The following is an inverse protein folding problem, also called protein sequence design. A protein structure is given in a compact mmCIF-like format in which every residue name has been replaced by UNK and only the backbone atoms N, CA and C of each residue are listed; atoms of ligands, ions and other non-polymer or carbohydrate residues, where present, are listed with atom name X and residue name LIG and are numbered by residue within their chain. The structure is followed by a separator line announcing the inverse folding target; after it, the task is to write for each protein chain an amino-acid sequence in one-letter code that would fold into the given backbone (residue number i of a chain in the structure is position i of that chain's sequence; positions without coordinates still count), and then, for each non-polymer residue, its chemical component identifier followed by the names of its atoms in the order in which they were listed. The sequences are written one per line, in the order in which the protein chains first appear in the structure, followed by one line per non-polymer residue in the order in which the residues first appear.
data_IF_056227296968
#
_entry.id   IF_056227296968
#
_cell.length_a   1.000
_cell.length_b   1.000
_cell.length_c   1.000
_cell.angle_alpha   90.00
_cell.angle_beta   90.00
_cell.angle_gamma   90.00
#
_symmetry.space_group_name_H-M   'P 1'
#
loop_
_entity.id
_entity.type
_entity.pdbx_description
1 polymer ?
#
# COMPACT_ATOMS: atom_id res chain seq x y z
N UNK A 1 6.69 -16.48 -9.69
CA UNK A 1 5.42 -14.96 -9.24
C UNK A 1 4.32 -15.51 -8.78
N UNK A 2 3.69 -14.36 -7.97
CA UNK A 2 2.94 -14.59 -7.37
C UNK A 2 1.40 -14.09 -8.22
N UNK A 3 0.57 -15.03 -8.73
CA UNK A 3 -0.44 -14.81 -9.79
C UNK A 3 -1.58 -13.35 -9.68
N UNK A 4 -1.34 -12.11 -9.62
CA UNK A 4 -2.38 -11.32 -9.07
C UNK A 4 -4.16 -11.65 -9.19
N UNK A 5 -4.10 -12.38 -10.53
CA UNK A 5 -5.17 -13.14 -10.34
C UNK A 5 -6.04 -13.86 -9.55
N UNK A 6 -5.54 -14.46 -8.55
CA UNK A 6 -5.88 -15.47 -7.20
C UNK A 6 -6.22 -14.13 -6.56
N UNK A 7 -5.84 -13.50 -6.24
CA UNK A 7 -6.89 -12.70 -4.99
C UNK A 7 -8.20 -12.41 -5.50
N UNK A 8 -8.90 -11.87 -3.99
CA UNK A 8 -9.93 -11.37 -4.73
C UNK A 8 -9.97 -9.57 -4.11
N UNK A 9 -9.00 -9.23 -3.16
CA UNK A 9 -8.81 -8.15 -2.94
C UNK A 9 -7.66 -7.66 -3.02
N UNK A 10 -7.30 -6.52 -4.29
CA UNK A 10 -6.09 -5.91 -4.73
C UNK A 10 -5.99 -4.28 -3.70
N UNK A 11 -4.95 -4.02 -3.13
CA UNK A 11 -4.68 -2.25 -2.96
C UNK A 11 -3.01 -2.14 -3.83
N UNK A 12 -3.52 -1.44 -4.29
CA UNK A 12 -1.84 -1.30 -4.78
C UNK A 12 -1.73 0.43 -4.84
N UNK A 13 -0.22 0.36 -4.34
CA UNK A 13 0.23 2.06 -4.15
C UNK A 13 1.85 1.70 -4.80
N UNK A 14 1.48 2.77 -5.37
CA UNK A 14 3.20 3.64 -6.47
C UNK A 14 3.50 2.63 -7.18
N UNK A 15 1.87 1.88 -8.32
CA UNK A 15 2.17 1.59 -9.84
C UNK A 15 1.33 1.78 -10.42
N UNK A 16 1.77 2.41 -11.81
CA UNK A 16 1.29 2.69 -12.50
C UNK A 16 0.28 1.62 -13.24
N UNK A 17 1.07 0.46 -13.82
CA UNK A 17 0.37 -0.49 -14.40
C UNK A 17 0.91 -0.15 -15.76
N UNK A 18 2.16 0.29 -15.91
CA UNK A 18 2.71 0.29 -17.37
C UNK A 18 3.24 -1.44 -18.18
N UNK A 19 3.37 -2.28 -17.39
CA UNK A 19 3.52 -3.51 -17.48
C UNK A 19 2.40 -4.25 -18.13
N UNK A 20 1.98 -4.76 -18.94
CA UNK A 20 1.21 -5.29 -19.96
C UNK A 20 0.85 -6.49 -19.06
N UNK A 21 1.79 -7.13 -18.83
CA UNK A 21 1.40 -8.52 -18.03
C UNK A 21 0.41 -8.19 -16.47
N UNK A 22 1.67 -7.90 -15.79
CA UNK A 22 0.55 -7.00 -14.69
C UNK A 22 -0.82 -6.50 -14.85
N UNK A 23 -1.07 -5.64 -15.59
CA UNK A 23 -2.42 -5.18 -16.26
C UNK A 23 -3.29 -6.15 -16.71
N UNK A 24 -2.60 -7.15 -17.67
CA UNK A 24 -3.70 -8.07 -17.76
C UNK A 24 -4.12 -9.19 -16.90
N UNK A 25 -2.87 -9.49 -15.92
CA UNK A 25 -3.62 -10.44 -14.83
C UNK A 25 -4.63 -9.47 -13.54
N UNK A 26 -4.73 -8.26 -13.41
CA UNK A 26 -5.50 -7.40 -12.73
C UNK A 26 -6.49 -7.58 -13.16
N UNK A 27 -6.72 -7.07 -14.43
CA UNK A 27 -7.88 -7.06 -15.28
C UNK A 27 -8.99 -8.58 -15.14
N UNK A 28 -8.27 -9.44 -15.06
CA UNK A 28 -8.68 -11.14 -14.84
C UNK A 28 -8.92 -10.89 -13.75
N UNK A 29 -8.59 -10.72 -12.69
CA UNK A 29 -9.11 -10.67 -11.32
C UNK A 29 -10.39 -9.96 -11.36
N UNK A 30 -10.07 -8.64 -11.61
CA UNK A 30 -11.01 -7.95 -11.28
C UNK A 30 -12.60 -8.17 -12.27
N UNK A 31 -12.31 -8.91 -13.64
CA UNK A 31 -13.58 -10.00 -14.27
C UNK A 31 -14.08 -10.98 -13.14
N UNK A 32 -13.11 -11.85 -12.41
CA UNK A 32 -13.55 -12.54 -11.46
C UNK A 32 -13.93 -12.37 -10.14
N UNK A 33 -14.40 -10.73 -10.53
CA UNK A 33 -15.31 -10.42 -8.98
C UNK A 33 -14.36 -9.63 -7.85
N UNK A 34 -12.81 -9.37 -7.81
CA UNK A 34 -12.00 -9.13 -6.91
C UNK A 34 -11.96 -7.98 -7.02
N UNK A 35 -11.93 -7.12 -5.79
CA UNK A 35 -12.23 -5.55 -5.67
C UNK A 35 -10.62 -4.99 -5.75
N UNK A 36 -10.55 -3.87 -6.92
CA UNK A 36 -9.77 -3.33 -6.81
C UNK A 36 -9.52 -1.95 -6.01
N UNK A 37 -8.99 -1.46 -5.35
CA UNK A 37 -8.42 -0.14 -4.65
C UNK A 37 -6.98 0.35 -5.31
N UNK A 38 -6.86 1.48 -5.91
CA UNK A 38 -5.76 2.33 -6.89
C UNK A 38 -5.85 3.09 -5.78
N UNK A 39 -4.14 3.27 -5.70
CA UNK A 39 -3.50 4.36 -4.97
C UNK A 39 -2.56 4.74 -5.46
N UNK A 40 -2.17 5.73 -6.10
CA UNK A 40 -1.24 6.61 -7.03
C UNK A 40 -1.63 7.87 -7.23
N UNK A 41 -0.68 9.09 -7.17
CA UNK A 41 -0.64 10.48 -7.93
C UNK A 41 -1.32 10.57 -8.93
N UNK A 42 -1.27 10.02 -9.53
CA UNK A 42 -1.77 9.97 -11.42
C UNK A 42 -3.01 9.08 -11.56
N UNK A 43 -4.10 9.30 -12.01
CA UNK A 43 -5.06 8.48 -12.61
C UNK A 43 -4.81 7.74 -13.29
N UNK A 44 -5.04 6.48 -13.61
CA UNK A 44 -4.43 5.97 -15.13
C UNK A 44 -5.94 5.26 -15.42
N UNK A 45 -6.06 6.83 -16.95
CA UNK A 45 -7.37 5.80 -18.04
C UNK A 45 -7.65 4.75 -18.33
N UNK A 46 -6.41 3.90 -18.35
CA UNK A 46 -6.58 2.16 -18.80
C UNK A 46 -7.28 1.44 -17.85
N UNK A 47 -7.50 1.99 -16.70
CA UNK A 47 -7.95 1.26 -15.52
C UNK A 47 -9.13 2.07 -14.61
N UNK A 48 -9.78 3.04 -15.03
CA UNK A 48 -10.53 4.03 -14.77
C UNK A 48 -11.82 2.60 -14.62
N UNK A 49 -12.34 1.70 -15.49
CA UNK A 49 -13.78 1.20 -15.32
C UNK A 49 -13.33 -0.15 -14.70
N UNK A 50 -12.46 -0.43 -13.88
CA UNK A 50 -11.34 -1.43 -12.98
C UNK A 50 -11.20 -1.51 -12.08
N UNK A 51 -11.02 -0.16 -11.16
CA UNK A 51 -10.97 0.14 -9.66
C UNK A 51 -12.46 0.53 -9.17
N UNK A 52 -12.10 -0.11 -8.26
CA UNK A 52 -13.79 0.15 -7.47
C UNK A 52 -13.48 1.66 -6.37
N UNK A 53 -12.27 1.49 -6.34
CA UNK A 53 -11.74 3.23 -5.69
C UNK A 53 -10.30 3.61 -5.64
N UNK A 54 -10.45 5.01 -6.12
CA UNK A 54 -9.34 5.34 -6.16
C UNK A 54 -8.45 6.52 -5.73
N UNK A 55 -7.68 6.35 -4.48
CA UNK A 55 -7.29 7.10 -3.64
C UNK A 55 -6.54 7.61 -4.44
N UNK A 56 -6.35 8.86 -4.88
CA UNK A 56 -5.16 9.86 -5.20
C UNK A 56 -4.59 10.43 -3.93
N UNK A 57 -3.27 10.47 -3.77
CA UNK A 57 -2.11 11.02 -2.61
C UNK A 57 -1.37 11.69 -3.37
N UNK A 58 -0.14 12.79 -2.98
CA UNK A 58 0.48 13.66 -3.16
C UNK A 58 1.76 12.63 -3.90
N UNK A 59 2.48 13.41 -4.60
CA UNK A 59 3.91 12.72 -5.38
C UNK A 59 4.79 12.64 -4.14
N UNK A 60 5.77 11.97 -4.01
CA UNK A 60 6.44 11.47 -2.82
C UNK A 60 5.81 11.29 -0.75
N UNK A 61 4.25 11.39 -1.31
CA UNK A 61 3.54 10.92 -0.31
C UNK A 61 3.94 9.48 0.61
N UNK A 62 4.29 8.18 -0.66
CA UNK A 62 4.43 6.93 -0.27
C UNK A 62 4.63 6.36 1.39
N UNK A 63 5.82 7.11 1.81
CA UNK A 63 5.82 6.89 3.15
C UNK A 63 4.66 6.90 4.24
N UNK A 64 4.20 7.77 4.11
CA UNK A 64 2.70 8.46 4.86
C UNK A 64 1.92 7.86 4.17
N UNK A 65 1.20 7.25 2.99
CA UNK A 65 0.52 6.12 2.82
C UNK A 65 0.53 5.01 3.14
N UNK A 66 1.77 4.40 3.41
CA UNK A 66 2.52 3.10 3.67
C UNK A 66 2.37 3.03 5.58
N UNK A 67 2.54 4.53 6.09
CA UNK A 67 2.41 4.18 7.37
C UNK A 67 0.89 4.21 7.92
N UNK A 68 -0.42 5.49 6.86
CA UNK A 68 -1.90 5.25 7.01
C UNK A 68 -2.39 3.71 6.54
N UNK A 69 -1.56 2.87 5.67
CA UNK A 69 -2.00 1.88 5.33
C UNK A 69 -1.98 0.52 6.48
N UNK A 70 -1.25 0.68 7.23
CA UNK A 70 -0.49 0.59 8.76
C UNK A 70 -1.42 0.47 9.50
N UNK A 71 -1.71 1.63 9.95
CA UNK A 71 -2.41 1.93 10.94
C UNK A 71 -3.82 1.67 11.18
N UNK A 72 -4.57 1.41 9.61
CA UNK A 72 -5.93 1.33 9.38
C UNK A 72 -6.03 -0.50 9.05
N UNK A 73 -4.87 -1.29 8.72
CA UNK A 73 -4.99 -2.29 8.39
C UNK A 73 -3.84 -3.45 9.24
N UNK A 74 -3.69 -2.89 10.07
CA UNK A 74 -2.53 -3.61 11.26
C UNK A 74 -3.90 -4.20 12.35
N UNK A 75 -3.14 -5.38 12.69
CA UNK A 75 -3.97 -5.76 13.93
C UNK A 75 -2.99 -6.65 14.82
N UNK A 76 -3.21 -6.66 16.06
CA UNK A 76 -2.51 -7.80 17.32
C UNK A 76 -1.27 -7.13 17.29
N UNK A 77 -0.58 -5.87 17.15
CA UNK A 77 0.49 -5.54 17.74
C UNK A 77 1.71 -5.63 18.48
N UNK A 78 2.38 -5.97 18.59
CA UNK A 78 3.55 -5.69 20.04
C UNK A 78 3.74 -4.27 20.25
N UNK A 79 4.12 -4.36 21.45
CA UNK A 79 3.75 -2.85 22.13
C UNK A 79 4.33 -1.81 21.49
N UNK A 80 5.99 -2.00 20.89
CA UNK A 80 6.94 -1.19 19.67
C UNK A 80 5.80 -0.76 18.65
N UNK A 81 5.48 -1.82 17.80
CA UNK A 81 4.67 -1.18 16.56
C UNK A 81 3.27 -0.58 16.99
N UNK A 82 3.09 -0.70 18.66
CA UNK A 82 1.38 0.13 18.63
C UNK A 82 1.96 1.71 18.96
N UNK A 83 3.00 1.92 20.00
CA UNK A 83 2.98 3.13 20.20
C UNK A 83 3.52 4.07 19.45
N UNK A 84 4.42 3.18 18.04
CA UNK A 84 4.47 4.13 16.88
C UNK A 84 3.29 4.37 16.52
N UNK A 85 2.49 3.54 16.22
CA UNK A 85 1.25 4.05 15.51
C UNK A 85 0.25 4.65 16.59
N UNK A 86 0.55 4.74 18.31
CA UNK A 86 -0.46 5.89 18.82
C UNK A 86 0.49 7.57 18.55
N UNK A 87 1.55 7.23 18.47
CA UNK A 87 2.03 8.32 18.38
C UNK A 87 2.40 9.28 16.81
N UNK A 88 1.67 8.56 15.81
CA UNK A 88 1.44 9.15 14.51
C UNK A 88 0.14 10.18 14.53
N UNK A 89 0.76 11.38 14.03
CA UNK A 89 -0.18 12.57 13.77
C UNK A 89 -1.16 11.88 12.54
N UNK A 90 -2.20 11.39 12.42
CA UNK A 90 -2.94 10.88 11.32
C UNK A 90 -3.55 11.66 10.62
N UNK A 91 -4.00 12.72 11.15
CA UNK A 91 -4.52 13.49 10.74
C UNK A 91 -3.79 15.17 9.94
N UNK A 92 -2.54 14.99 10.44
CA UNK A 92 -1.47 15.59 9.71
C UNK A 92 -1.12 14.79 8.27
N UNK A 93 -0.80 13.43 8.41
CA UNK A 93 -0.58 12.60 7.52
C UNK A 93 -1.37 12.90 6.39
N UNK A 94 -2.63 12.67 6.40
CA UNK A 94 -4.45 12.60 5.61
C UNK A 94 -3.70 14.23 5.06
N UNK A 95 -3.86 15.16 5.63
CA UNK A 95 -3.76 16.12 4.92
C UNK A 95 -3.07 16.13 3.90
N UNK A 96 -2.07 15.95 4.65
CA UNK A 96 -0.54 16.44 3.58
C UNK A 96 -0.48 15.63 2.50
N UNK A 97 -0.85 14.21 2.90
CA UNK A 97 -0.66 13.36 1.46
C UNK A 97 -1.89 13.57 0.59
N UNK A 98 -2.61 14.20 1.13
CA UNK A 98 -4.32 14.07 0.11
C UNK A 98 -4.92 12.98 0.46
N UNK A 99 -4.78 12.15 1.28
CA UNK A 99 -5.10 10.95 1.33
C UNK A 99 -6.17 11.10 2.21
N UNK A 100 -7.52 11.01 2.58
CA UNK A 100 -8.82 11.07 3.59
C UNK A 100 -8.60 9.72 4.51
N UNK A 101 -8.75 10.18 5.35
CA UNK A 101 -8.90 9.09 6.42
C UNK A 101 -10.45 8.28 6.52
N UNK A 102 -11.42 8.48 5.65
CA UNK A 102 -12.60 8.04 5.04
C UNK A 102 -12.28 6.61 4.27
N UNK A 103 -11.46 7.65 3.61
CA UNK A 103 -10.82 6.77 1.88
C UNK A 103 -10.34 5.17 2.76
N UNK A 104 -9.65 5.28 3.39
CA UNK A 104 -8.73 4.24 4.14
C UNK A 104 -9.81 3.17 5.10
N UNK A 105 -10.71 3.96 5.66
CA UNK A 105 -11.85 3.24 6.44
C UNK A 105 -12.81 2.50 5.47
N UNK A 106 -12.83 3.18 3.99
CA UNK A 106 -13.84 2.42 2.87
C UNK A 106 -13.05 1.35 2.75
N UNK A 107 -12.01 1.39 2.63
CA UNK A 107 -11.15 0.39 1.75
C UNK A 107 -11.03 -0.86 2.65
N UNK A 108 -11.38 -0.63 4.00
CA UNK A 108 -10.80 -1.67 5.06
C UNK A 108 -12.41 -2.11 5.37
N UNK A 109 -13.25 -1.71 5.08
CA UNK A 109 -14.92 -2.24 4.69
C UNK A 109 -14.67 -3.39 3.59
N UNK A 110 -13.95 -3.34 2.71
CA UNK A 110 -14.05 -4.01 1.78
C UNK A 110 -13.09 -4.94 1.80
N UNK A 111 -11.78 -4.65 2.36
CA UNK A 111 -10.98 -5.69 2.96
C UNK A 111 -11.33 -7.19 3.88
N UNK A 112 -12.18 -6.47 4.68
CA UNK A 112 -12.73 -7.57 5.81
C UNK A 112 -13.71 -8.46 5.23
N UNK A 113 -14.39 -8.01 4.02
CA UNK A 113 -15.29 -8.81 3.38
C UNK A 113 -14.94 -9.92 2.31
N UNK A 114 -13.38 -9.55 2.20
CA UNK A 114 -12.59 -10.89 1.36
C UNK A 114 -11.73 -11.52 1.78
N UNK A 115 -11.42 -12.21 1.17
CA UNK A 115 -10.57 -13.92 1.55
C UNK A 115 -9.41 -13.78 1.54
N UNK A 116 -8.99 -13.64 0.09
CA UNK A 116 -7.14 -13.46 -0.29
C UNK A 116 -7.45 -11.79 -0.65
N UNK A 117 -6.24 -11.72 -0.28
CA UNK A 117 -6.24 -9.77 0.00
C UNK A 117 -4.29 -9.86 -0.32
N UNK A 118 -4.51 -8.79 -1.07
CA UNK A 118 -2.97 -8.44 -1.75
C UNK A 118 -2.49 -7.00 -1.78
N UNK A 119 -1.44 -6.28 -1.09
CA UNK A 119 -0.75 -5.05 -1.34
C UNK A 119 -0.22 -5.11 -2.83
N UNK A 120 -0.18 -4.77 -3.68
CA UNK A 120 0.80 -4.94 -5.08
C UNK A 120 1.43 -3.25 -4.47
N UNK A 121 2.79 -3.63 -4.78
CA UNK A 121 4.00 -2.79 -4.14
C UNK A 121 4.74 -2.44 -5.69
N UNK A 122 3.96 -1.19 -5.58
CA UNK A 122 4.90 -0.52 -7.18
C UNK A 122 6.07 0.05 -7.02
N UNK A 123 7.05 0.33 -8.32
CA UNK A 123 8.23 0.81 -8.50
C UNK A 123 8.38 2.18 -7.98
N UNK A 124 7.03 2.90 -7.97
CA UNK A 124 7.47 4.10 -7.44
C UNK A 124 8.26 4.58 -6.30
N UNK A 125 8.10 3.24 -5.43
CA UNK A 125 8.68 3.22 -3.93
C UNK A 125 10.07 3.21 -3.86
N UNK A 126 10.98 2.16 -4.92
CA UNK A 126 12.48 2.70 -4.86
C UNK A 126 13.12 3.52 -4.67
N UNK A 127 12.66 4.34 -5.63
CA UNK A 127 13.61 5.71 -5.64
C UNK A 127 12.98 6.80 -4.62
N UNK A 128 12.20 6.51 -3.48
CA UNK A 128 12.14 7.64 -2.32
C UNK A 128 12.77 7.87 -1.58
N UNK A 129 13.16 8.83 -0.73
CA UNK A 129 14.46 9.75 -0.25
C UNK A 129 14.30 8.82 1.07
N UNK A 130 12.97 8.60 1.58
CA UNK A 130 12.98 7.65 2.52
C UNK A 130 12.92 5.74 2.68
N UNK A 131 13.10 5.76 1.27
CA UNK A 131 13.22 4.00 0.83
C UNK A 131 13.82 3.18 2.28
N UNK A 132 14.41 3.26 3.27
CA UNK A 132 14.76 2.66 3.94
C UNK A 132 13.74 2.29 5.18
N UNK A 133 12.98 3.50 5.09
CA UNK A 133 11.54 3.14 6.48
C UNK A 133 10.50 2.82 5.51
N UNK A 134 10.61 2.83 4.26
CA UNK A 134 9.74 2.84 3.49
C UNK A 134 9.77 1.03 3.60
N UNK A 135 10.90 0.19 3.34
CA UNK A 135 11.29 -0.85 3.54
C UNK A 135 10.99 -1.47 4.72
N UNK A 136 11.31 -0.82 5.72
CA UNK A 136 10.54 -1.40 7.53
C UNK A 136 9.32 -1.21 7.53
N UNK A 137 8.33 -0.18 6.75
CA UNK A 137 6.67 -0.19 6.87
C UNK A 137 5.93 -1.22 5.95
N UNK A 138 7.04 -1.57 5.32
CA UNK A 138 6.53 -2.97 4.36
C UNK A 138 6.51 -4.13 4.74
N UNK A 139 7.61 -4.11 5.46
CA UNK A 139 8.01 -5.64 6.50
C UNK A 139 7.01 -5.50 7.78
N UNK A 140 6.63 -4.18 8.02
CA UNK A 140 5.62 -4.40 9.23
C UNK A 140 4.65 -5.21 8.73
N UNK A 141 3.60 -4.17 7.62
CA UNK A 141 2.72 -4.27 6.60
C UNK A 141 2.71 -6.38 6.67
N UNK A 142 3.91 -6.61 6.12
CA UNK A 142 3.45 -8.44 5.76
C UNK A 142 3.27 -9.09 6.75
N UNK A 143 3.84 -8.74 7.92
CA UNK A 143 4.03 -9.46 9.22
C UNK A 143 2.28 -9.16 10.33
N UNK A 144 2.19 -7.83 10.18
CA UNK A 144 1.03 -6.96 11.13
C UNK A 144 -0.23 -7.15 10.61
N UNK A 145 -0.05 -7.60 9.07
CA UNK A 145 -1.75 -7.66 8.66
C UNK A 145 -2.36 -8.80 7.97
N UNK A 146 -3.02 -8.93 7.17
CA UNK A 146 -3.77 -10.09 6.13
C UNK A 146 -3.63 -9.74 4.67
N UNK A 147 -2.39 -8.49 4.21
CA UNK A 147 -1.92 -8.57 3.23
C UNK A 147 -1.04 -9.75 3.18
N UNK A 148 -1.23 -10.13 1.52
CA UNK A 148 0.11 -10.57 0.78
C UNK A 148 0.73 -9.51 0.27
N UNK A 149 1.65 -9.41 0.38
CA UNK A 149 2.36 -8.36 -0.65
C UNK A 149 3.28 -9.12 -1.96
N UNK A 150 2.94 -8.05 -3.01
CA UNK A 150 3.16 -8.54 -4.31
C UNK A 150 4.13 -7.11 -5.06
N UNK A 151 4.78 -7.62 -5.41
CA UNK A 151 6.05 -6.56 -5.70
C UNK A 151 6.09 -6.61 -7.68
N UNK A 152 5.91 -5.22 -8.22
CA UNK A 152 6.32 -5.48 -9.37
C UNK A 152 7.75 -5.60 -9.41
N UNK A 153 8.50 -5.48 -8.85
CA UNK A 153 10.27 -5.26 -8.76
C UNK A 153 11.04 -6.44 -8.00
N UNK A 154 11.46 -7.90 -8.73
CA UNK A 154 11.89 -8.79 -7.59
C UNK A 154 13.19 -8.25 -6.87
N UNK A 155 14.34 -6.99 -7.30
CA UNK A 155 15.00 -6.82 -6.17
C UNK A 155 14.79 -6.40 -5.11
N UNK A 156 14.03 -5.41 -5.21
CA UNK A 156 12.83 -4.71 -4.10
C UNK A 156 12.30 -5.75 -3.26
N UNK A 157 11.32 -6.37 -3.36
CA UNK A 157 10.77 -7.69 -2.81
C UNK A 157 12.07 -8.48 -2.04
N UNK A 158 13.12 -8.82 -2.46
CA UNK A 158 13.62 -9.13 -2.26
C UNK A 158 14.51 -8.50 -0.83
N UNK A 159 14.65 -6.78 -0.74
CA UNK A 159 15.51 -6.29 0.22
C UNK A 159 14.34 -5.96 1.16
N UNK A 160 12.80 -6.21 1.04
CA UNK A 160 11.93 -6.12 2.06
C UNK A 160 12.09 -7.38 2.74
N UNK A 161 12.07 -8.69 2.26
CA UNK A 161 12.13 -9.98 2.48
C UNK A 161 13.51 -9.96 3.52
N UNK A 162 14.24 -9.38 3.02
CA UNK A 162 15.48 -9.62 3.97
C UNK A 162 15.84 -8.91 5.28
N UNK A 163 14.65 -7.81 5.20
CA UNK A 163 14.54 -6.77 5.91
C UNK A 163 14.11 -7.58 7.80
N UNK A 164 14.77 -7.65 8.72
CA UNK A 164 14.76 -7.73 10.24
C UNK A 164 14.65 -6.67 11.23
N UNK A 165 15.25 -5.82 10.75
CA UNK A 165 14.66 -4.63 11.94
C UNK A 165 13.57 -4.05 11.29
N UNK A 166 12.25 -4.12 11.94
CA UNK A 166 11.27 -3.41 11.99
C UNK A 166 11.13 -2.30 13.44
N UNK A 167 11.98 -1.97 13.56
CA UNK A 167 11.96 -0.26 14.22
C UNK A 167 11.60 0.52 13.14
N UNK A 168 10.50 1.13 13.46
CA UNK A 168 10.14 2.26 12.29
C UNK A 168 10.68 3.68 12.70
N UNK A 169 11.47 4.35 11.75
CA UNK A 169 11.68 5.58 11.83
C UNK A 169 10.71 6.85 12.32
N UNK A 170 10.48 7.92 12.74
CA UNK A 170 9.97 8.96 12.74
C UNK A 170 9.24 9.77 11.52
N UNK A 171 8.02 9.75 11.22
CA UNK A 171 7.68 10.27 10.10
C UNK A 171 7.08 12.14 10.57
N UNK A 172 8.21 12.61 10.68
CA UNK A 172 8.40 14.21 11.29
C UNK A 172 7.82 15.24 10.27
N UNK A 173 8.04 15.02 8.87
CA UNK A 173 8.40 16.28 7.89
C UNK A 173 7.64 15.13 6.63
N UNK A 174 6.48 15.38 6.08
CA UNK A 174 6.33 15.30 4.51
C UNK A 174 6.84 16.36 3.87
N UNK A 175 7.94 16.46 3.41
CA UNK A 175 8.94 17.79 2.44
C UNK A 175 7.88 17.97 1.46
N UNK A 176 7.30 18.94 1.31
CA UNK A 176 6.51 19.32 0.24
C UNK A 176 7.51 19.94 -0.62
N UNK A 177 7.74 19.47 -1.65
CA UNK A 177 8.74 19.90 -3.01
C UNK A 177 7.92 20.68 -4.03
#
# INVERSE_FOLDING_TARGET
MKIIENYDYILSVGAFFEDEEFRNSLKKAIKNSATFIYMHPIDNFELKDFYDQFIKYEVASEEAILALIFNFFAKNLPKEQKDFLENLDIGYLSAESSAGEEEFEEAFVKFEEASKRALFVGDDLINHERVENIVKLLANIKKYTDFELIFSDKTFEKKVNSCSNLYLDEIDDLQTF
#
